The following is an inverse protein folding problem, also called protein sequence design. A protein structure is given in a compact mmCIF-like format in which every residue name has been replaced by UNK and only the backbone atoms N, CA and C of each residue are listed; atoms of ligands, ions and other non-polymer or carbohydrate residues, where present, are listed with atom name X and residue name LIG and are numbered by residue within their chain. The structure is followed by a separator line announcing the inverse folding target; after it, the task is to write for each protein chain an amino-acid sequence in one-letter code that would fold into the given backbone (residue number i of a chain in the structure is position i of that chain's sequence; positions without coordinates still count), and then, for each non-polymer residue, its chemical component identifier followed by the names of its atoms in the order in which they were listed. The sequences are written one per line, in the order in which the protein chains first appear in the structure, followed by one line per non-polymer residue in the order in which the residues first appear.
data_IF_315655790355
#
_entry.id   IF_315655790355
#
_cell.length_a   1.000
_cell.length_b   1.000
_cell.length_c   1.000
_cell.angle_alpha   90.00
_cell.angle_beta   90.00
_cell.angle_gamma   90.00
#
_symmetry.space_group_name_H-M   'P 1'
#
loop_
_entity.id
_entity.type
_entity.pdbx_description
1 polymer ?
#
# COMPACT_ATOMS: atom_id res chain seq x y z
N UNK A 1 4.70 9.81 0.80
CA UNK A 1 3.58 11.15 1.09
C UNK A 1 2.54 10.95 -0.35
N UNK A 2 2.76 10.03 -1.38
CA UNK A 2 1.98 9.93 -2.70
C UNK A 2 0.71 8.93 -2.09
N UNK A 3 -0.62 9.50 -2.21
CA UNK A 3 -1.51 8.61 -2.05
C UNK A 3 -1.58 7.68 -2.89
N UNK A 4 -0.81 7.89 -4.20
CA UNK A 4 -1.89 6.77 -5.31
C UNK A 4 -0.66 6.02 -4.41
N UNK A 5 0.48 5.50 -3.77
CA UNK A 5 1.64 4.75 -3.56
C UNK A 5 1.36 3.78 -2.32
N UNK A 6 0.89 4.70 -1.08
CA UNK A 6 0.95 4.32 0.18
C UNK A 6 -0.75 4.25 0.57
N UNK A 7 -0.96 3.11 1.01
CA UNK A 7 -2.53 3.25 1.27
C UNK A 7 -2.75 3.65 2.35
N UNK A 8 -1.89 3.99 3.29
CA UNK A 8 -1.84 5.09 4.71
C UNK A 8 -0.56 5.73 4.98
N UNK A 9 -0.94 6.74 4.22
CA UNK A 9 0.45 7.65 4.10
C UNK A 9 0.68 8.25 5.23
N UNK A 10 2.46 8.13 5.45
CA UNK A 10 2.66 8.75 6.80
C UNK A 10 3.20 10.01 6.84
N UNK A 11 3.27 10.66 5.63
CA UNK A 11 4.09 11.67 5.28
C UNK A 11 2.70 12.52 4.37
N UNK A 12 2.22 13.85 5.15
CA UNK A 12 1.24 14.60 4.21
C UNK A 12 2.14 15.40 3.72
N UNK A 13 2.04 15.48 2.04
CA UNK A 13 2.62 16.24 1.37
C UNK A 13 2.22 17.78 1.53
N UNK A 14 3.50 18.59 1.14
CA UNK A 14 2.67 20.15 0.66
C UNK A 14 3.41 20.72 -0.48
N UNK A 15 2.42 20.81 -1.29
CA UNK A 15 2.60 20.98 -2.92
C UNK A 15 2.63 19.82 -4.24
N UNK A 16 3.42 19.94 -4.79
CA UNK A 16 3.20 18.93 -5.86
C UNK A 16 4.52 17.45 -5.89
N UNK A 17 3.57 16.47 -5.53
CA UNK A 17 4.88 14.87 -4.94
C UNK A 17 4.69 13.92 -6.07
N UNK A 18 4.05 15.18 -7.46
CA UNK A 18 3.43 14.19 -8.80
C UNK A 18 2.07 13.77 -8.68
N UNK A 19 2.05 12.78 -9.43
CA UNK A 19 0.98 11.89 -10.20
C UNK A 19 1.23 10.68 -10.32
N UNK A 20 0.60 9.63 -10.87
CA UNK A 20 0.78 8.70 -11.84
C UNK A 20 1.52 8.64 -12.95
N UNK A 21 1.14 9.52 -13.78
CA UNK A 21 1.73 9.93 -14.95
C UNK A 21 2.65 11.45 -15.04
N UNK A 22 2.63 11.95 -14.21
CA UNK A 22 3.80 13.70 -13.87
C UNK A 22 4.73 13.04 -12.72
N UNK A 23 6.10 13.67 -13.23
CA UNK A 23 6.88 13.84 -11.94
C UNK A 23 6.33 14.83 -11.01
N UNK A 24 7.05 14.69 -9.43
CA UNK A 24 6.79 15.41 -8.52
C UNK A 24 7.58 16.88 -8.98
N UNK A 25 7.64 18.14 -8.28
CA UNK A 25 8.42 19.09 -8.48
C UNK A 25 9.77 18.78 -7.38
N UNK A 26 10.66 19.56 -8.03
CA UNK A 26 11.84 19.86 -7.00
C UNK A 26 11.70 19.59 -5.90
N UNK A 27 12.50 18.85 -5.22
CA UNK A 27 12.18 19.03 -3.31
C UNK A 27 11.88 20.17 -2.84
N UNK A 28 13.05 21.51 -2.72
CA UNK A 28 13.05 23.17 -3.05
C UNK A 28 11.79 23.36 -3.10
N UNK A 29 11.25 23.30 -3.60
CA UNK A 29 9.43 23.71 -3.56
C UNK A 29 8.48 22.85 -2.58
N UNK A 30 8.34 22.05 -2.16
CA UNK A 30 8.03 21.02 -1.37
C UNK A 30 8.46 21.02 -0.31
N UNK A 31 7.16 21.10 0.55
CA UNK A 31 7.46 20.65 2.24
C UNK A 31 6.28 19.42 2.85
N UNK A 32 7.42 18.46 3.48
CA UNK A 32 6.94 17.28 4.20
C UNK A 32 6.66 17.95 5.97
N UNK A 33 5.27 17.16 6.31
CA UNK A 33 4.71 16.89 7.54
C UNK A 33 4.03 15.39 7.73
N UNK A 34 4.25 15.03 9.19
CA UNK A 34 4.07 13.97 9.73
C UNK A 34 2.39 14.30 9.62
N UNK A 35 2.39 12.82 9.20
CA UNK A 35 0.49 12.53 9.40
C UNK A 35 0.21 12.44 10.69
N UNK A 36 -1.02 12.28 11.12
CA UNK A 36 -1.13 12.16 12.43
C UNK A 36 -1.13 10.34 12.80
N UNK A 37 -1.49 9.93 11.29
CA UNK A 37 -0.94 8.29 11.72
C UNK A 37 0.38 7.91 11.99
N UNK A 38 1.65 8.97 11.57
CA UNK A 38 3.15 8.80 11.54
C UNK A 38 3.02 8.83 13.40
N UNK A 39 2.25 9.61 14.10
CA UNK A 39 2.85 9.93 15.28
C UNK A 39 2.52 8.47 16.03
N UNK A 40 1.33 7.77 15.64
CA UNK A 40 1.35 6.15 16.35
C UNK A 40 2.43 5.79 16.63
N UNK A 41 3.44 6.21 15.44
CA UNK A 41 4.50 4.99 15.21
C UNK A 41 5.08 5.45 16.18
N UNK A 42 5.51 6.58 16.36
CA UNK A 42 6.49 7.18 17.23
C UNK A 42 6.40 7.25 18.89
N UNK A 43 4.84 6.92 19.37
CA UNK A 43 4.07 7.09 20.48
C UNK A 43 4.91 5.99 21.64
N UNK A 44 5.05 6.83 22.65
CA UNK A 44 6.00 5.50 23.79
C UNK A 44 7.19 5.54 23.25
N UNK A 45 7.99 6.59 22.33
CA UNK A 45 9.05 6.46 22.13
C UNK A 45 10.44 6.64 23.41
N UNK A 46 10.08 7.60 24.17
CA UNK A 46 10.89 8.07 25.41
C UNK A 46 10.29 7.56 26.88
N UNK A 47 10.04 6.48 26.10
CA UNK A 47 9.39 5.96 27.71
C UNK A 47 10.16 4.51 27.67
N UNK A 48 11.99 4.15 27.16
CA UNK A 48 12.47 3.18 27.26
C UNK A 48 11.85 2.01 26.89
N UNK A 49 10.74 1.86 25.63
CA UNK A 49 10.21 1.14 24.84
C UNK A 49 10.58 0.16 23.63
N UNK A 50 12.17 1.44 23.32
CA UNK A 50 12.92 0.75 22.47
C UNK A 50 14.13 0.93 22.56
N UNK A 51 15.15 0.09 22.03
CA UNK A 51 16.66 0.37 22.05
C UNK A 51 16.95 1.44 21.34
N UNK A 52 18.33 1.92 21.87
CA UNK A 52 18.72 3.06 21.00
C UNK A 52 20.22 2.74 20.56
N UNK A 53 20.63 3.17 19.32
CA UNK A 53 22.43 3.18 19.13
C UNK A 53 22.50 4.29 18.38
N UNK A 54 23.75 4.46 18.21
CA UNK A 54 24.35 5.39 17.82
C UNK A 54 23.92 5.51 16.12
N UNK A 55 24.00 7.11 15.81
CA UNK A 55 23.75 7.14 14.21
C UNK A 55 25.27 6.87 13.62
N UNK A 56 24.72 7.01 12.39
CA UNK A 56 26.25 6.68 11.48
C UNK A 56 27.38 7.63 11.70
N UNK A 57 26.98 9.26 12.00
CA UNK A 57 28.19 10.03 12.47
C UNK A 57 28.74 9.17 14.02
N UNK A 58 27.75 8.99 14.85
CA UNK A 58 28.32 8.96 15.98
C UNK A 58 28.07 10.28 16.37
N UNK A 59 27.57 11.44 16.28
CA UNK A 59 27.11 12.63 16.62
C UNK A 59 25.73 12.09 17.97
N UNK A 60 24.82 11.44 17.44
CA UNK A 60 23.59 11.36 17.99
C UNK A 60 23.19 9.80 18.15
N UNK A 61 22.19 9.66 18.63
CA UNK A 61 21.47 8.55 18.92
C UNK A 61 20.17 8.23 17.59
N UNK A 62 19.97 7.29 17.45
CA UNK A 62 18.72 7.34 16.73
C UNK A 62 17.78 5.23 17.30
N UNK A 63 16.77 5.38 17.44
CA UNK A 63 15.67 3.97 17.54
C UNK A 63 15.95 2.90 16.71
N UNK A 64 16.66 1.50 17.24
CA UNK A 64 16.85 0.30 15.87
C UNK A 64 15.74 0.31 15.17
N UNK A 65 14.33 0.79 16.49
CA UNK A 65 13.19 0.24 15.65
C UNK A 65 12.03 0.99 16.56
N UNK A 66 11.16 1.98 15.89
CA UNK A 66 10.01 2.98 16.10
C UNK A 66 8.96 1.83 17.21
N UNK A 67 7.77 2.19 18.22
CA UNK A 67 7.27 1.72 18.99
C UNK A 67 6.06 0.65 18.39
N UNK A 68 5.87 1.64 17.36
CA UNK A 68 4.74 1.40 16.25
C UNK A 68 3.40 0.99 16.98
N UNK A 69 2.30 1.31 17.48
CA UNK A 69 1.34 0.88 18.18
C UNK A 69 0.29 0.48 16.91
N UNK A 70 0.44 0.35 15.56
CA UNK A 70 0.21 -0.27 14.57
C UNK A 70 0.90 -1.04 13.94
N UNK A 71 0.89 -2.25 12.83
CA UNK A 71 1.37 -2.88 12.04
C UNK A 71 1.54 -2.59 10.60
N UNK A 72 2.36 -1.45 10.66
CA UNK A 72 2.58 -0.72 9.41
C UNK A 72 3.42 -1.58 8.39
N UNK A 73 3.86 -2.06 8.68
CA UNK A 73 4.31 -3.36 7.77
C UNK A 73 3.23 -4.29 6.93
N UNK A 74 2.45 -4.59 7.35
CA UNK A 74 0.76 -5.24 7.33
C UNK A 74 -0.03 -4.20 5.96
N UNK A 75 -0.17 -3.07 7.27
CA UNK A 75 -1.18 -1.88 6.37
C UNK A 75 -0.65 -1.33 5.59
N UNK A 76 0.26 -1.03 5.10
CA UNK A 76 1.10 -0.24 4.06
C UNK A 76 1.70 -1.61 2.98
N UNK A 77 2.26 -2.42 3.36
CA UNK A 77 2.93 -3.58 2.68
C UNK A 77 4.42 -3.36 2.46
N UNK A 78 5.45 -3.67 1.83
CA UNK A 78 6.44 -3.46 1.79
C UNK A 78 7.10 -3.99 0.25
N UNK A 79 7.90 -3.17 -0.89
CA UNK A 79 8.15 -3.65 -1.92
C UNK A 79 9.72 -3.03 -1.44
N UNK A 80 10.86 -3.85 -2.17
CA UNK A 80 11.91 -3.41 -2.08
C UNK A 80 13.30 -4.39 -3.34
N UNK A 81 14.05 -4.22 -3.69
CA UNK A 81 15.01 -4.84 -4.54
C UNK A 81 16.33 -5.09 -3.72
N UNK A 82 16.45 -6.08 -3.38
CA UNK A 82 17.58 -6.33 -2.82
C UNK A 82 19.18 -7.31 -3.15
N UNK A 83 20.14 -7.08 -2.97
CA UNK A 83 20.98 -8.48 -3.43
C UNK A 83 20.48 -9.76 -3.19
N UNK A 84 20.23 -10.52 -4.23
CA UNK A 84 20.16 -11.84 -4.08
C UNK A 84 18.59 -12.25 -3.74
N UNK A 85 18.07 -10.90 -3.14
CA UNK A 85 16.63 -11.10 -2.88
C UNK A 85 15.50 -9.84 -3.32
N UNK A 86 14.14 -10.38 -3.20
CA UNK A 86 13.03 -9.31 -3.60
C UNK A 86 11.71 -9.35 -2.16
N UNK A 87 11.24 -8.62 -1.98
CA UNK A 87 10.35 -8.19 -1.58
C UNK A 87 9.37 -7.78 -2.26
N UNK A 88 7.39 -7.97 -2.28
CA UNK A 88 6.87 -6.79 -3.13
C UNK A 88 5.51 -7.87 -1.86
N UNK A 89 5.12 -6.88 -0.63
CA UNK A 89 4.16 -7.32 0.31
C UNK A 89 3.16 -6.42 0.11
N UNK A 90 1.88 -6.78 -0.22
CA UNK A 90 0.52 -5.88 -0.77
C UNK A 90 0.12 -5.16 0.90
N UNK A 91 -0.24 -4.04 0.74
CA UNK A 91 -0.83 -3.20 1.73
C UNK A 91 -2.29 -4.06 2.09
N UNK A 92 -2.72 -3.86 3.63
CA UNK A 92 -3.86 -4.67 3.94
C UNK A 92 -4.83 -3.33 4.81
N UNK A 93 -6.20 -4.22 4.48
CA UNK A 93 -7.58 -3.21 5.59
C UNK A 93 -7.03 -2.64 6.65
N UNK A 94 -6.83 -1.96 7.67
CA UNK A 94 -5.99 -1.87 8.74
C UNK A 94 -7.20 -2.33 9.84
N UNK A 95 -8.34 -2.23 9.53
CA UNK A 95 -9.92 -2.71 10.84
C UNK A 95 -9.35 -4.29 9.96
N UNK A 96 -9.48 -4.77 9.30
CA UNK A 96 -9.09 -6.36 9.22
C UNK A 96 -7.56 -6.91 9.55
N UNK A 97 -6.92 -6.09 9.46
CA UNK A 97 -5.71 -6.22 10.41
C UNK A 97 -5.37 -6.22 11.67
N UNK A 98 -6.39 -5.40 12.47
CA UNK A 98 -6.31 -5.12 14.04
C UNK A 98 -7.31 -6.32 14.23
N UNK A 99 -8.58 -6.59 13.65
CA UNK A 99 -9.26 -7.85 13.76
C UNK A 99 -8.74 -8.79 13.85
N UNK A 100 -7.52 -9.44 13.04
CA UNK A 100 -6.83 -10.60 13.27
C UNK A 100 -5.85 -10.28 14.29
N UNK A 101 -5.18 -8.90 14.53
CA UNK A 101 -4.37 -8.93 16.04
C UNK A 101 -5.11 -9.51 17.31
N UNK A 102 -6.46 -9.08 17.31
CA UNK A 102 -7.12 -9.34 18.39
C UNK A 102 -7.76 -10.63 18.45
N UNK A 103 -7.77 -11.43 17.53
CA UNK A 103 -8.18 -12.64 17.31
C UNK A 103 -7.05 -13.59 17.78
N UNK A 104 -5.44 -13.07 17.24
CA UNK A 104 -4.33 -14.28 17.77
C UNK A 104 -4.45 -13.68 18.88
N UNK A 105 -4.99 -12.57 19.77
CA UNK A 105 -4.62 -12.42 21.26
C UNK A 105 -5.74 -13.20 21.85
N UNK A 106 -6.82 -13.49 21.98
CA UNK A 106 -7.86 -14.06 22.49
C UNK A 106 -7.66 -15.45 21.59
N UNK A 107 -7.07 -16.04 21.14
CA UNK A 107 -6.87 -17.77 21.20
C UNK A 107 -5.28 -17.77 20.64
N UNK A 108 -5.15 -19.14 21.31
CA UNK A 108 -3.63 -19.88 21.49
C UNK A 108 -3.43 -20.26 20.27
N UNK A 109 -4.12 -20.44 19.97
CA UNK A 109 -4.18 -21.86 18.85
C UNK A 109 -4.42 -21.70 17.30
N UNK A 110 -4.41 -20.49 17.00
CA UNK A 110 -4.43 -19.86 15.12
C UNK A 110 -3.96 -20.45 14.54
N UNK A 111 -4.84 -21.22 13.62
CA UNK A 111 -4.16 -21.83 12.07
C UNK A 111 -4.00 -20.54 11.04
N UNK A 112 -3.07 -21.01 9.77
CA UNK A 112 -3.16 -19.56 9.21
C UNK A 112 -4.77 -19.40 8.15
N UNK A 113 -5.12 -20.60 8.36
CA UNK A 113 -6.78 -20.50 7.34
C UNK A 113 -7.58 -19.93 8.22
N UNK A 114 -7.56 -19.18 9.63
CA UNK A 114 -8.79 -18.67 10.56
C UNK A 114 -8.24 -17.24 9.58
N UNK A 115 -7.66 -17.13 9.36
CA UNK A 115 -6.95 -15.66 9.04
C UNK A 115 -7.99 -15.26 7.62
N UNK A 116 -8.32 -16.26 6.91
CA UNK A 116 -8.84 -16.05 5.62
C UNK A 116 -10.54 -15.41 6.02
N UNK A 117 -10.85 -15.76 6.86
CA UNK A 117 -12.64 -15.05 7.44
C UNK A 117 -12.27 -14.20 7.81
N UNK A 118 -11.42 -13.24 8.56
CA UNK A 118 -10.85 -11.90 8.54
C UNK A 118 -10.42 -11.23 7.90
N UNK A 119 -9.09 -11.58 7.09
CA UNK A 119 -8.89 -10.82 5.76
C UNK A 119 -9.29 -11.71 4.44
N UNK A 120 -9.96 -10.30 3.77
CA UNK A 120 -10.38 -10.64 2.38
C UNK A 120 -9.51 -10.80 1.76
N UNK A 121 -8.55 -9.90 2.04
CA UNK A 121 -7.72 -9.45 0.43
C UNK A 121 -6.62 -8.04 0.60
N UNK A 122 -5.91 -7.88 -0.36
CA UNK A 122 -5.49 -6.65 -0.33
C UNK A 122 -5.93 -5.57 -0.01
N UNK A 123 -5.61 -4.36 -0.15
CA UNK A 123 -6.63 -3.09 0.21
C UNK A 123 -5.51 -1.98 -0.69
N UNK A 124 -5.42 -1.88 -1.63
CA UNK A 124 -4.98 -0.92 -2.77
C UNK A 124 -5.15 0.43 -2.25
N UNK A 125 -4.26 1.13 -2.18
CA UNK A 125 -4.56 3.30 -2.33
C UNK A 125 -4.73 3.70 -3.88
N UNK A 126 -4.90 2.83 -4.86
CA UNK A 126 -5.94 3.61 -6.00
C UNK A 126 -7.02 2.22 -6.75
N UNK A 127 -7.47 1.53 -5.32
CA UNK A 127 -8.82 1.09 -5.07
C UNK A 127 -8.29 -0.31 -6.44
N UNK A 128 -9.99 -0.06 -7.85
CA UNK A 128 -9.69 -1.65 -8.07
C UNK A 128 -10.24 -2.56 -7.64
N UNK A 129 -10.81 -3.69 -8.42
CA UNK A 129 -11.39 -5.11 -8.27
C UNK A 129 -10.20 -6.11 -8.24
N UNK A 130 -10.39 -6.63 -7.04
CA UNK A 130 -9.43 -8.10 -6.71
C UNK A 130 -10.33 -8.91 -6.89
N UNK A 131 -10.01 -9.79 -8.07
CA UNK A 131 -10.55 -10.85 -8.88
C UNK A 131 -10.38 -12.11 -7.93
N UNK A 132 -11.42 -12.49 -6.99
CA UNK A 132 -11.50 -13.79 -6.10
C UNK A 132 -10.81 -14.77 -6.97
N UNK A 133 -9.26 -15.40 -6.47
CA UNK A 133 -9.25 -16.57 -7.62
C UNK A 133 -8.74 -17.58 -6.19
N UNK A 134 -8.63 -18.84 -6.07
CA UNK A 134 -8.00 -19.55 -5.26
C UNK A 134 -6.46 -19.41 -4.89
N UNK A 135 -5.72 -18.61 -5.68
CA UNK A 135 -4.23 -17.55 -5.92
C UNK A 135 -4.17 -16.47 -4.77
N UNK A 136 -5.30 -15.69 -4.13
CA UNK A 136 -5.35 -15.20 -3.41
C UNK A 136 -5.40 -15.89 -1.74
N UNK A 137 -5.68 -16.83 -1.63
CA UNK A 137 -6.17 -17.89 0.22
C UNK A 137 -4.94 -18.55 -0.23
N UNK A 138 -3.98 -18.94 -1.17
CA UNK A 138 -2.83 -19.64 -1.72
C UNK A 138 -1.94 -18.50 -0.96
N UNK A 139 -2.14 -17.16 -1.54
CA UNK A 139 -0.92 -15.87 -1.17
C UNK A 139 -0.93 -15.47 0.12
N UNK A 140 -2.45 -15.36 1.21
CA UNK A 140 -2.49 -15.28 2.46
C UNK A 140 -1.64 -16.42 3.16
N UNK A 141 -2.23 -17.50 2.95
CA UNK A 141 -1.67 -19.30 3.72
C UNK A 141 -0.15 -19.62 3.46
N UNK A 142 0.49 -18.97 2.05
CA UNK A 142 1.73 -19.49 1.82
C UNK A 142 2.45 -17.99 1.84
N UNK A 143 2.00 -17.16 1.97
CA UNK A 143 2.88 -15.71 1.65
C UNK A 143 3.48 -15.33 0.21
N UNK A 144 2.93 -16.15 -0.95
CA UNK A 144 2.96 -16.38 -2.17
C UNK A 144 2.37 -16.44 -2.97
N UNK A 145 2.11 -16.02 -3.82
CA UNK A 145 0.61 -15.73 -4.94
C UNK A 145 0.73 -14.63 -6.10
N UNK A 146 -0.32 -15.19 -6.84
CA UNK A 146 -0.66 -13.73 -7.61
C UNK A 146 -1.85 -13.44 -7.79
N UNK A 147 -1.73 -11.96 -7.53
CA UNK A 147 -3.25 -11.25 -7.56
C UNK A 147 -3.78 -10.86 -8.62
N UNK A 148 -4.52 -10.93 -9.18
CA UNK A 148 -5.27 -10.43 -10.55
C UNK A 148 -6.33 -8.95 -10.26
N UNK A 149 -6.07 -7.86 -10.20
CA UNK A 149 -6.59 -6.52 -10.30
C UNK A 149 -7.66 -6.11 -11.29
N UNK A 150 -8.49 -5.68 -11.52
CA UNK A 150 -9.31 -4.98 -13.07
C UNK A 150 -9.34 -3.93 -12.57
N UNK A 151 -9.02 -2.57 -13.26
CA UNK A 151 -9.73 -1.90 -13.28
C UNK A 151 -11.80 -1.24 -12.93
N UNK A 152 -11.84 -0.20 -12.56
CA UNK A 152 -13.34 -0.04 -12.43
C UNK A 152 -13.27 1.36 -13.46
N UNK A 153 -14.56 0.34 -14.37
CA UNK A 153 -14.53 1.25 -15.06
C UNK A 153 -15.86 1.21 -15.98
N UNK A 154 -16.85 2.07 -16.74
CA UNK A 154 -18.08 2.34 -17.59
C UNK A 154 -17.86 3.04 -18.92
N UNK A 155 -18.61 2.44 -19.58
CA UNK A 155 -19.27 3.12 -20.96
C UNK A 155 -20.11 4.13 -20.51
N UNK A 156 -19.97 5.72 -21.26
CA UNK A 156 -20.36 6.82 -21.34
C UNK A 156 -20.61 7.26 -22.86
N UNK A 157 -21.88 7.59 -23.14
CA UNK A 157 -22.34 7.93 -23.88
C UNK A 157 -21.82 9.57 -24.26
N UNK A 158 -21.17 10.00 -25.09
CA UNK A 158 -20.31 11.35 -25.45
C UNK A 158 -21.95 12.57 -26.16
N UNK A 159 -22.74 11.93 -26.60
CA UNK A 159 -23.46 12.46 -28.10
C UNK A 159 -23.16 12.67 -29.47
N UNK A 160 -23.61 12.62 -30.21
CA UNK A 160 -23.64 12.35 -31.56
C UNK A 160 -23.06 10.91 -31.78
N UNK A 161 -23.70 10.35 -30.96
CA UNK A 161 -22.93 8.29 -31.49
C UNK A 161 -21.93 7.98 -30.89
N UNK A 162 -21.19 8.56 -30.49
CA UNK A 162 -19.73 8.66 -29.19
C UNK A 162 -19.71 7.63 -28.09
N UNK A 163 -19.19 6.75 -28.45
CA UNK A 163 -19.14 6.77 -26.80
C UNK A 163 -17.70 6.20 -26.38
N UNK A 164 -17.67 6.52 -25.16
CA UNK A 164 -16.35 6.91 -24.36
C UNK A 164 -16.04 5.34 -23.00
N UNK A 165 -14.60 5.08 -22.96
CA UNK A 165 -14.85 4.54 -21.52
C UNK A 165 -14.02 5.07 -20.58
N UNK A 166 -14.82 5.06 -19.73
CA UNK A 166 -14.16 6.41 -18.70
C UNK A 166 -13.50 5.04 -17.22
N UNK A 167 -12.07 5.10 -17.11
CA UNK A 167 -11.66 4.26 -16.16
C UNK A 167 -12.04 5.26 -14.82
N UNK A 168 -12.26 4.63 -13.68
CA UNK A 168 -12.66 5.56 -12.52
C UNK A 168 -11.69 5.29 -11.94
N UNK A 169 -11.02 4.02 -11.72
CA UNK A 169 -10.16 3.36 -10.93
C UNK A 169 -9.13 2.46 -11.77
N UNK A 170 -7.78 2.56 -11.04
CA UNK A 170 -6.96 2.06 -11.86
C UNK A 170 -6.08 0.87 -10.98
N UNK A 171 -5.95 -0.57 -11.00
CA UNK A 171 -5.04 -1.36 -10.89
C UNK A 171 -3.67 -0.88 -10.14
N UNK A 172 -3.23 -1.18 -8.76
CA UNK A 172 -1.98 -0.70 -8.63
C UNK A 172 -0.90 -0.81 -9.37
N UNK A 173 0.03 0.36 -9.76
CA UNK A 173 1.05 0.49 -10.08
C UNK A 173 0.97 0.47 -11.77
N UNK A 174 -0.43 0.54 -11.91
CA UNK A 174 -0.54 0.37 -13.39
C UNK A 174 -0.52 1.46 -14.31
N UNK A 175 0.57 1.74 -15.38
CA UNK A 175 0.67 2.85 -16.15
C UNK A 175 -0.63 3.19 -17.09
N UNK A 176 -0.95 4.48 -16.89
CA UNK A 176 -1.92 4.88 -18.37
C UNK A 176 -1.38 4.85 -19.64
N UNK A 177 -0.35 5.21 -19.88
CA UNK A 177 0.43 5.62 -21.09
C UNK A 177 0.40 3.91 -21.52
N UNK A 178 0.70 2.93 -20.77
CA UNK A 178 0.91 1.55 -21.58
C UNK A 178 -0.65 0.88 -21.39
N UNK A 179 -1.64 1.29 -20.84
CA UNK A 179 -2.67 0.77 -21.36
C UNK A 179 -3.45 1.47 -22.36
N UNK A 180 -3.13 3.15 -22.41
CA UNK A 180 -3.75 3.26 -24.01
C UNK A 180 -3.03 2.93 -24.96
N UNK A 181 -1.68 2.78 -24.75
CA UNK A 181 -1.01 1.85 -26.16
C UNK A 181 -1.35 0.69 -26.21
N UNK A 182 -2.07 -0.56 -25.68
CA UNK A 182 -2.16 -1.71 -25.37
C UNK A 182 -3.92 -1.28 -26.01
N UNK A 183 -4.75 -0.97 -25.68
CA UNK A 183 -5.92 -0.07 -26.62
C UNK A 183 -5.99 0.59 -27.21
N UNK A 184 -4.97 0.86 -28.35
CA UNK A 184 -5.02 1.51 -29.15
C UNK A 184 -4.04 0.65 -30.12
N UNK A 185 -3.39 -0.48 -30.36
CA UNK A 185 -3.34 -1.73 -30.87
C UNK A 185 -4.00 -2.90 -30.99
N UNK A 186 -5.17 -2.63 -29.91
CA UNK A 186 -5.91 -3.87 -30.30
C UNK A 186 -7.39 -3.39 -31.21
N UNK A 187 -7.03 -1.95 -31.20
CA UNK A 187 -8.71 -0.68 -32.63
C UNK A 187 -7.53 -1.33 -33.93
N UNK A 188 -6.65 -1.56 -34.02
CA UNK A 188 -5.79 -1.68 -35.59
C UNK A 188 -6.05 -3.04 -35.89
#
# INVERSE_FOLDING_TARGET
GQHFSTRYPLIEPQGNFGTPDDPPAAMRYTESRMSSLSSQLLDGIDEDTVNFEPNYSGETSEPKVLPARFPNLLVNGAEGIAVAMATNMPPYNLREITEAVKFTIANKDVKPKDYLKIIKGPDFPTGGLVVETPTIKEAILKGRGSIKIRAVADVEELGRGRSAIVVKELPYQASTDRIMEKIATLVQ
#
